data_IF_439770450517
#
_entry.id   IF_439770450517
#
_cell.length_a   1.000
_cell.length_b   1.000
_cell.length_c   1.000
_cell.angle_alpha   90.00
_cell.angle_beta   90.00
_cell.angle_gamma   90.00
#
_symmetry.space_group_name_H-M   'P 1'
#
loop_
_entity.id
_entity.type
_entity.pdbx_description
1 polymer ?
#
# COMPACT_ATOMS: atom_id res chain seq x y z
N UNK A 1 -7.22 2.66 10.49
CA UNK A 1 -6.66 3.13 8.96
C UNK A 1 -5.41 1.82 8.55
N UNK A 2 -5.03 1.89 7.07
CA UNK A 2 -4.13 0.62 7.36
C UNK A 2 -2.59 1.52 7.96
N UNK A 3 -1.62 0.78 8.34
CA UNK A 3 -0.20 0.49 9.19
C UNK A 3 0.34 1.12 7.54
N UNK A 4 0.79 2.41 7.92
CA UNK A 4 2.02 2.83 7.09
C UNK A 4 3.42 2.87 7.48
N UNK A 5 3.67 1.29 6.68
CA UNK A 5 4.42 0.36 7.16
C UNK A 5 5.46 0.68 5.79
N UNK A 6 6.60 0.86 5.87
CA UNK A 6 7.56 0.85 4.16
C UNK A 6 8.16 -0.42 3.95
N UNK A 7 8.44 -1.26 5.66
CA UNK A 7 9.53 -2.70 5.36
C UNK A 7 8.63 -3.83 5.81
N UNK A 8 8.12 -4.98 4.64
CA UNK A 8 7.55 -6.06 5.51
C UNK A 8 8.48 -7.02 5.70
N UNK A 9 8.39 -7.66 6.60
CA UNK A 9 8.69 -8.63 6.93
C UNK A 9 7.84 -9.96 6.22
N UNK A 10 8.76 -11.36 6.06
CA UNK A 10 8.36 -12.39 5.55
C UNK A 10 6.89 -12.81 6.12
N UNK A 11 6.92 -13.01 7.57
CA UNK A 11 5.79 -13.46 8.34
C UNK A 11 4.60 -12.66 8.30
N UNK A 12 5.07 -10.79 8.06
CA UNK A 12 4.29 -10.35 7.57
C UNK A 12 3.03 -10.38 6.31
N UNK A 13 3.81 -10.24 5.03
CA UNK A 13 3.02 -10.69 4.24
C UNK A 13 2.87 -12.21 3.91
N UNK A 14 3.27 -13.01 4.72
CA UNK A 14 2.33 -14.49 4.35
C UNK A 14 0.77 -14.25 5.84
N UNK A 15 0.90 -13.46 6.22
CA UNK A 15 0.22 -13.71 7.00
C UNK A 15 -1.00 -12.65 6.30
N UNK A 16 -0.84 -11.44 5.54
CA UNK A 16 -1.91 -10.65 5.13
C UNK A 16 -2.31 -11.59 3.78
N UNK A 17 -1.65 -12.76 2.85
CA UNK A 17 -1.94 -13.93 1.81
C UNK A 17 -2.97 -14.50 2.59
N UNK A 18 -3.15 -14.79 4.04
CA UNK A 18 -4.19 -16.13 4.94
C UNK A 18 -5.16 -14.96 4.80
N UNK A 19 -5.11 -14.03 5.39
CA UNK A 19 -6.29 -12.75 5.20
C UNK A 19 -6.96 -12.64 4.31
N UNK A 20 -6.14 -12.40 3.45
CA UNK A 20 -6.56 -12.42 1.28
C UNK A 20 -7.26 -13.49 1.26
N UNK A 21 -6.89 -14.96 2.23
CA UNK A 21 -7.35 -15.97 0.94
C UNK A 21 -8.55 -16.59 2.33
N UNK A 22 -8.39 -15.78 3.32
CA UNK A 22 -9.70 -16.45 4.29
C UNK A 22 -11.21 -16.39 3.85
N UNK A 23 -11.67 -15.05 2.55
CA UNK A 23 -12.87 -15.31 2.27
C UNK A 23 -12.83 -16.48 1.65
N UNK A 24 -12.32 -17.16 0.87
CA UNK A 24 -12.20 -17.99 -0.08
C UNK A 24 -12.31 -19.61 0.69
N UNK A 25 -11.33 -19.66 1.37
CA UNK A 25 -11.45 -20.80 2.63
C UNK A 25 -12.86 -20.98 3.45
N UNK A 26 -13.44 -19.97 4.01
CA UNK A 26 -15.04 -19.83 4.76
C UNK A 26 -15.70 -20.28 3.55
N UNK A 27 -15.91 -20.05 2.10
CA UNK A 27 -16.88 -20.77 1.24
C UNK A 27 -16.52 -22.50 0.97
N UNK A 28 -15.26 -22.44 1.00
CA UNK A 28 -15.01 -23.57 1.24
C UNK A 28 -15.31 -25.17 2.62
N UNK A 29 -15.24 -24.23 3.67
CA UNK A 29 -15.15 -24.96 4.82
C UNK A 29 -16.90 -24.81 5.00
N UNK A 30 -17.52 -23.97 4.84
CA UNK A 30 -19.34 -24.09 4.76
C UNK A 30 -20.08 -24.52 4.03
N UNK A 31 -19.54 -24.05 2.71
CA UNK A 31 -20.52 -24.37 1.68
C UNK A 31 -19.79 -25.61 0.54
N UNK A 32 -18.53 -26.17 0.98
CA UNK A 32 -18.35 -27.36 0.37
C UNK A 32 -18.25 -27.03 -1.44
N UNK A 33 -18.22 -25.85 -1.90
CA UNK A 33 -18.41 -25.03 -3.37
C UNK A 33 -17.49 -24.14 -3.09
N UNK A 34 -16.86 -23.55 -4.31
CA UNK A 34 -16.16 -22.32 -4.65
C UNK A 34 -16.69 -21.46 -5.76
N UNK A 35 -17.07 -20.23 -5.43
CA UNK A 35 -17.73 -19.58 -6.43
C UNK A 35 -16.21 -18.62 -7.00
N UNK A 36 -16.77 -17.41 -8.00
CA UNK A 36 -16.15 -16.72 -8.58
C UNK A 36 -15.82 -15.18 -7.56
N UNK A 37 -16.71 -15.15 -6.97
CA UNK A 37 -16.23 -13.85 -6.14
C UNK A 37 -14.91 -13.77 -5.27
N UNK A 38 -13.79 -14.60 -5.18
CA UNK A 38 -12.41 -14.54 -4.41
C UNK A 38 -11.42 -14.32 -5.91
N UNK A 39 -12.24 -14.00 -7.09
CA UNK A 39 -11.13 -13.72 -8.51
C UNK A 39 -10.33 -12.30 -7.66
N UNK A 40 -10.44 -11.73 -7.52
CA UNK A 40 -9.72 -10.32 -6.86
C UNK A 40 -9.03 -10.66 -5.33
N UNK A 41 -8.82 -11.40 -4.80
CA UNK A 41 -8.13 -12.25 -3.87
C UNK A 41 -7.21 -13.29 -4.42
N UNK A 42 -7.30 -13.92 -5.09
CA UNK A 42 -6.36 -14.80 -5.68
C UNK A 42 -5.11 -14.37 -6.86
N UNK A 43 -5.74 -12.92 -7.40
CA UNK A 43 -4.93 -12.11 -7.67
C UNK A 43 -3.42 -11.30 -7.06
N UNK A 44 -4.41 -10.66 -5.88
CA UNK A 44 -3.58 -10.21 -4.92
C UNK A 44 -2.85 -11.37 -4.72
N UNK A 45 -3.11 -12.07 -4.10
CA UNK A 45 -2.35 -13.28 -3.21
C UNK A 45 -1.41 -14.08 -4.14
N UNK A 46 -1.46 -14.16 -5.25
CA UNK A 46 -0.47 -14.39 -6.55
C UNK A 46 0.46 -13.63 -7.07
N UNK A 47 -0.07 -12.25 -7.15
CA UNK A 47 0.81 -11.00 -7.25
C UNK A 47 1.76 -11.03 -5.70
N UNK A 48 1.24 -10.78 -4.76
CA UNK A 48 2.29 -10.87 -3.56
C UNK A 48 3.02 -12.17 -3.53
N UNK A 49 2.87 -13.55 -3.56
CA UNK A 49 3.80 -14.71 -3.89
C UNK A 49 4.85 -14.14 -5.12
N UNK A 50 4.30 -14.01 -6.21
CA UNK A 50 5.39 -14.03 -7.54
C UNK A 50 6.53 -12.77 -6.51
N UNK A 51 5.97 -11.13 -6.25
CA UNK A 51 6.86 -10.62 -5.30
C UNK A 51 8.21 -11.07 -4.07
N UNK A 52 7.30 -11.74 -3.50
CA UNK A 52 7.92 -12.55 -2.56
C UNK A 52 8.95 -13.48 -2.97
N UNK A 53 9.22 -14.54 -4.16
CA UNK A 53 9.80 -15.28 -5.18
C UNK A 53 10.78 -14.27 -5.50
N UNK A 54 10.63 -13.37 -6.34
CA UNK A 54 11.27 -12.72 -7.60
C UNK A 54 11.87 -11.35 -7.17
N UNK A 55 11.26 -11.14 -6.78
CA UNK A 55 11.41 -9.40 -6.04
C UNK A 55 12.42 -9.71 -4.93
N UNK A 56 11.52 -10.24 -3.76
CA UNK A 56 12.28 -9.60 -2.88
C UNK A 56 13.53 -10.67 -1.78
N UNK A 57 13.60 -11.90 -3.05
CA UNK A 57 14.43 -12.94 -2.59
C UNK A 57 13.96 -13.76 -1.26
N UNK A 58 13.03 -13.97 -0.68
CA UNK A 58 12.35 -14.52 0.33
C UNK A 58 12.14 -15.96 -0.26
N UNK A 59 13.10 -16.65 -0.70
CA UNK A 59 12.56 -18.03 -0.79
C UNK A 59 14.09 -18.52 -0.87
N UNK A 60 13.88 -19.30 -0.25
CA UNK A 60 15.05 -20.60 -0.26
C UNK A 60 15.75 -21.22 -1.66
N UNK A 61 15.00 -21.70 -2.64
CA UNK A 61 15.41 -22.46 -3.99
C UNK A 61 15.79 -21.35 -4.60
N UNK A 62 15.35 -20.28 -4.90
CA UNK A 62 15.29 -19.20 -6.02
C UNK A 62 16.93 -18.54 -5.35
N UNK A 63 16.62 -18.39 -3.68
CA UNK A 63 17.73 -17.35 -3.34
C UNK A 63 17.63 -15.80 -3.25
N UNK A 64 18.67 -15.24 -2.35
CA UNK A 64 18.56 -13.94 -2.60
C UNK A 64 19.03 -13.09 -3.70
N UNK A 65 18.19 -13.44 -4.59
CA UNK A 65 18.26 -12.50 -6.05
C UNK A 65 17.11 -11.60 -6.08
N UNK A 66 17.03 -10.47 -6.79
CA UNK A 66 15.68 -10.11 -7.52
C UNK A 66 15.68 -10.06 -8.71
N UNK A 67 14.89 -10.00 -9.70
CA UNK A 67 14.64 -10.22 -10.92
C UNK A 67 13.88 -8.77 -11.31
N UNK A 68 14.12 -8.10 -11.94
CA UNK A 68 12.86 -6.86 -12.71
C UNK A 68 12.06 -7.80 -13.53
N UNK A 69 10.65 -8.03 -12.98
CA UNK A 69 9.42 -8.07 -14.10
C UNK A 69 8.89 -6.86 -14.91
N UNK A 70 8.63 -7.26 -15.85
CA UNK A 70 7.98 -5.64 -16.73
C UNK A 70 6.51 -5.71 -15.67
N UNK A 71 6.28 -4.56 -15.58
CA UNK A 71 5.13 -3.87 -14.81
C UNK A 71 3.94 -3.94 -15.81
N UNK A 72 2.40 -4.40 -14.91
CA UNK A 72 1.26 -4.18 -16.19
C UNK A 72 1.04 -3.35 -16.95
N UNK A 73 0.69 -3.90 -18.07
CA UNK A 73 1.52 -2.74 -19.33
C UNK A 73 2.23 -2.90 -20.08
N UNK A 74 3.58 -3.30 -19.85
CA UNK A 74 4.45 -3.65 -20.39
C UNK A 74 4.81 -4.47 -21.02
N UNK A 75 5.47 -4.62 -22.02
CA UNK A 75 5.34 -5.20 -23.34
C UNK A 75 6.61 -6.20 -22.79
N UNK A 76 6.82 -8.15 -22.30
CA UNK A 76 7.20 -8.53 -21.74
C UNK A 76 8.21 -9.57 -23.79
N UNK A 77 9.45 -8.72 -23.42
CA UNK A 77 10.10 -9.26 -24.33
C UNK A 77 10.69 -10.37 -24.32
N UNK A 78 11.71 -10.38 -22.79
CA UNK A 78 12.43 -11.61 -23.06
C UNK A 78 12.34 -11.54 -21.21
N UNK A 79 11.96 -13.10 -20.30
CA UNK A 79 12.31 -12.90 -18.89
C UNK A 79 14.23 -12.93 -18.52
N UNK A 80 14.45 -12.29 -17.51
CA UNK A 80 15.51 -12.22 -16.99
C UNK A 80 16.33 -13.64 -16.40
N UNK A 81 15.87 -14.82 -16.78
CA UNK A 81 16.02 -15.96 -16.41
C UNK A 81 15.67 -16.97 -17.11
N UNK A 82 16.47 -18.61 -16.87
CA UNK A 82 16.19 -19.12 -18.01
C UNK A 82 14.84 -19.88 -17.44
N UNK A 83 14.33 -20.90 -18.14
CA UNK A 83 13.32 -21.43 -18.20
C UNK A 83 13.08 -22.35 -17.15
N UNK A 84 13.94 -23.46 -16.89
CA UNK A 84 14.60 -23.56 -15.43
C UNK A 84 13.95 -23.48 -14.19
N UNK A 85 14.96 -21.64 -14.16
CA UNK A 85 14.90 -20.85 -12.86
C UNK A 85 12.94 -20.55 -13.09
N UNK A 86 12.61 -20.09 -14.35
CA UNK A 86 11.52 -20.00 -14.28
C UNK A 86 10.08 -21.30 -13.61
N UNK A 87 10.43 -22.07 -13.64
CA UNK A 87 9.78 -23.27 -13.28
C UNK A 87 9.91 -23.54 -12.10
N UNK A 88 10.71 -23.06 -11.34
CA UNK A 88 11.05 -23.33 -9.82
C UNK A 88 10.58 -22.24 -9.07
N UNK A 89 10.10 -21.14 -10.02
CA UNK A 89 9.44 -19.80 -9.23
C UNK A 89 7.86 -20.16 -9.58
N UNK A 90 7.47 -20.50 -10.05
CA UNK A 90 5.94 -21.61 -10.66
C UNK A 90 5.92 -21.91 -9.32
N UNK A 91 6.80 -23.13 -9.00
CA UNK A 91 6.18 -24.28 -8.02
C UNK A 91 6.56 -23.58 -6.69
N UNK A 92 7.24 -22.67 -6.33
CA UNK A 92 7.55 -22.49 -5.32
C UNK A 92 6.88 -21.10 -4.81
N UNK A 93 6.31 -20.03 -6.07
CA UNK A 93 4.69 -19.31 -5.84
C UNK A 93 3.90 -20.31 -5.32
N UNK A 94 3.44 -21.53 -6.01
CA UNK A 94 2.34 -22.33 -6.32
C UNK A 94 2.41 -22.95 -4.30
N UNK A 95 3.86 -23.14 -3.93
CA UNK A 95 3.61 -23.89 -2.67
C UNK A 95 3.22 -22.55 -1.51
N UNK A 96 3.57 -21.86 -1.59
CA UNK A 96 3.55 -20.44 -0.77
C UNK A 96 1.81 -20.00 -1.00
N UNK A 97 1.43 -20.26 -1.55
CA UNK A 97 0.01 -20.21 -1.75
C UNK A 97 -0.61 -21.23 -0.90
N UNK A 98 -0.40 -22.89 -1.51
CA UNK A 98 -0.97 -23.69 -0.87
C UNK A 98 -0.72 -23.38 0.73
N UNK A 99 0.58 -23.44 0.93
CA UNK A 99 0.97 -23.15 2.38
C UNK A 99 0.31 -22.23 4.00
N UNK A 100 -0.11 -20.84 2.79
CA UNK A 100 -0.79 -19.83 3.26
C UNK A 100 -2.46 -20.27 2.98
N UNK A 101 -2.85 -21.18 2.44
CA UNK A 101 -4.08 -21.55 2.04
C UNK A 101 -4.44 -22.69 3.17
N UNK A 102 -3.55 -24.06 3.36
CA UNK A 102 -3.42 -24.67 4.17
C UNK A 102 -3.73 -23.99 5.46
N UNK A 103 -3.10 -22.97 5.89
CA UNK A 103 -2.86 -22.86 7.13
C UNK A 103 -4.08 -21.57 7.78
N UNK A 104 -4.50 -21.15 6.08
CA UNK A 104 -5.83 -20.68 7.11
C UNK A 104 -6.89 -21.34 7.14
N UNK A 105 -6.82 -22.31 6.35
CA UNK A 105 -8.37 -23.17 6.32
C UNK A 105 -8.10 -24.13 7.71
N UNK A 106 -6.76 -24.61 8.04
CA UNK A 106 -6.49 -24.84 9.70
C UNK A 106 -7.15 -23.79 10.65
N UNK A 107 -6.97 -22.72 10.16
CA UNK A 107 -7.62 -21.67 11.13
C UNK A 107 -8.78 -21.32 11.39
N UNK A 108 -9.36 -21.62 10.31
CA UNK A 108 -11.07 -20.98 10.02
C UNK A 108 -12.07 -22.33 10.46
N UNK A 109 -10.89 -23.75 10.46
CA UNK A 109 -11.66 -24.69 10.91
C UNK A 109 -11.97 -24.83 12.70
N UNK A 110 -10.93 -24.38 13.28
CA UNK A 110 -10.53 -24.15 14.81
C UNK A 110 -11.49 -23.52 15.22
N UNK A 111 -11.27 -22.11 14.04
CA UNK A 111 -12.50 -20.95 14.85
C UNK A 111 -13.81 -21.16 14.36
N UNK A 112 -14.47 -22.29 13.73
CA UNK A 112 -15.63 -22.24 12.99
C UNK A 112 -16.58 -21.98 13.49
N UNK A 113 -16.84 -21.57 14.66
CA UNK A 113 -17.93 -21.57 15.54
C UNK A 113 -18.23 -20.10 15.42
N UNK A 114 -16.80 -19.45 15.52
CA UNK A 114 -16.82 -18.16 15.92
C UNK A 114 -17.11 -17.31 14.37
N UNK A 115 -16.93 -17.86 13.41
CA UNK A 115 -16.94 -17.46 11.88
C UNK A 115 -18.54 -17.65 11.49
N UNK A 116 -19.31 -18.83 12.06
CA UNK A 116 -20.61 -18.63 12.13
C UNK A 116 -21.21 -17.61 12.84
N UNK A 117 -21.15 -17.20 14.15
CA UNK A 117 -21.59 -16.41 14.83
C UNK A 117 -21.56 -15.20 13.91
N UNK A 118 -20.21 -14.94 13.69
CA UNK A 118 -20.37 -13.21 13.14
C UNK A 118 -21.24 -13.20 11.55
N UNK A 119 -21.49 -14.72 10.87
CA UNK A 119 -22.33 -14.80 9.72
C UNK A 119 -23.07 -14.36 9.90
N UNK A 120 -24.19 -15.04 11.11
CA UNK A 120 -25.28 -15.07 11.76
C UNK A 120 -25.26 -13.54 12.05
N UNK A 121 -24.60 -12.89 13.00
CA UNK A 121 -24.71 -11.16 13.24
C UNK A 121 -25.24 -10.51 11.79
N UNK A 122 -24.10 -10.47 10.89
CA UNK A 122 -24.39 -10.04 9.10
C UNK A 122 -25.28 -9.85 9.02
N UNK A 123 -26.42 -11.46 8.63
CA UNK A 123 -27.45 -11.73 8.15
C UNK A 123 -28.46 -11.09 8.96
N UNK A 124 -28.50 -10.15 10.00
CA UNK A 124 -29.44 -9.57 10.63
C UNK A 124 -29.12 -8.11 10.61
N UNK A 125 -27.64 -7.90 10.87
CA UNK A 125 -27.50 -6.54 10.56
C UNK A 125 -26.12 -6.62 9.25
N UNK A 126 -26.60 -5.30 8.05
CA UNK A 126 -25.82 -5.90 6.87
C UNK A 126 -24.01 -5.50 7.24
N UNK A 127 -24.23 -4.34 8.23
CA UNK A 127 -22.43 -3.43 8.91
C UNK A 127 -22.37 -4.17 10.11
N UNK A 128 -21.09 -4.42 10.22
CA UNK A 128 -20.84 -4.36 11.73
C UNK A 128 -19.17 -3.39 12.18
N UNK A 129 -19.27 -3.14 13.23
CA UNK A 129 -18.60 -2.11 13.41
C UNK A 129 -17.54 -3.29 14.58
N UNK A 130 -15.99 -2.46 14.68
CA UNK A 130 -15.43 -2.73 15.98
C UNK A 130 -15.79 -3.17 16.93
N UNK A 131 -17.19 -2.51 17.61
CA UNK A 131 -17.46 -2.60 19.13
C UNK A 131 -18.64 -3.72 19.16
N UNK A 132 -18.90 -4.66 18.09
CA UNK A 132 -19.64 -5.77 17.63
C UNK A 132 -19.00 -6.95 17.75
N UNK A 133 -17.86 -6.51 16.87
CA UNK A 133 -17.15 -7.56 16.85
C UNK A 133 -16.10 -8.18 18.33
N UNK A 134 -15.78 -7.02 19.09
CA UNK A 134 -15.45 -6.85 19.86
C UNK A 134 -16.73 -7.78 21.52
N UNK A 135 -18.23 -7.25 21.12
CA UNK A 135 -19.09 -8.29 21.71
C UNK A 135 -19.03 -9.69 21.44
N UNK A 136 -18.73 -10.05 20.14
CA UNK A 136 -19.20 -11.31 19.42
C UNK A 136 -17.88 -11.90 20.05
N UNK A 137 -16.42 -11.45 20.00
CA UNK A 137 -15.34 -12.21 19.78
C UNK A 137 -14.41 -11.82 21.09
N UNK A 138 -14.80 -10.67 21.90
CA UNK A 138 -13.93 -10.70 22.88
C UNK A 138 -12.72 -9.94 22.04
N UNK A 139 -12.06 -9.29 23.08
CA UNK A 139 -10.62 -8.41 22.88
C UNK A 139 -9.84 -9.28 22.05
N UNK A 140 -9.64 -8.31 21.28
CA UNK A 140 -8.15 -8.46 20.45
C UNK A 140 -7.06 -9.10 21.23
N UNK A 141 -6.62 -10.61 21.20
CA UNK A 141 -4.97 -10.88 21.97
C UNK A 141 -3.89 -10.55 21.39
N UNK A 142 -3.99 -9.67 20.77
CA UNK A 142 -2.43 -8.82 20.43
C UNK A 142 -2.51 -7.68 20.49
N UNK A 143 -1.72 -6.69 20.57
CA UNK A 143 -1.65 -5.48 20.64
C UNK A 143 -1.90 -4.77 19.57
N UNK A 144 -2.38 -3.76 19.37
CA UNK A 144 -3.21 -2.57 17.99
C UNK A 144 -2.54 -1.46 18.59
N UNK A 145 -1.76 -0.47 17.36
CA UNK A 145 -1.70 0.49 17.70
C UNK A 145 -2.83 0.87 16.49
N UNK A 146 -3.90 2.14 17.34
CA UNK A 146 -4.99 2.38 17.05
C UNK A 146 -4.81 3.88 16.97
N UNK A 147 -4.56 4.52 17.60
CA UNK A 147 -4.40 6.30 18.19
C UNK A 147 -3.23 6.89 17.50
N UNK A 148 -3.62 8.12 16.55
CA UNK A 148 -2.85 8.66 15.85
C UNK A 148 -1.07 9.09 17.13
N UNK A 149 -1.54 9.45 18.14
CA UNK A 149 -0.30 10.17 19.15
C UNK A 149 0.60 8.06 19.25
N UNK A 150 0.17 6.76 19.37
CA UNK A 150 0.43 5.21 19.65
C UNK A 150 1.32 5.37 17.77
N UNK A 151 1.06 5.93 16.93
CA UNK A 151 1.77 6.16 15.86
C UNK A 151 2.98 7.19 15.64
N UNK A 152 2.65 8.16 16.22
CA UNK A 152 4.02 9.39 16.42
C UNK A 152 4.82 9.41 17.65
N UNK A 153 4.30 8.41 19.06
CA UNK A 153 5.14 8.24 20.01
C UNK A 153 6.61 8.24 19.61
N UNK A 154 7.07 7.23 19.11
CA UNK A 154 8.06 6.96 18.40
C UNK A 154 9.07 7.85 17.29
N UNK A 155 8.09 9.32 16.53
CA UNK A 155 9.12 9.93 15.94
C UNK A 155 9.49 11.36 16.54
N UNK A 156 9.43 11.77 17.98
CA UNK A 156 9.96 12.67 18.09
C UNK A 156 9.03 14.25 18.17
N UNK A 157 8.37 13.78 17.25
CA UNK A 157 7.27 14.98 17.13
C UNK A 157 6.01 14.66 16.68
N UNK A 158 4.65 15.33 17.53
CA UNK A 158 3.53 14.99 17.33
C UNK A 158 2.80 15.66 16.11
N UNK A 159 3.45 16.83 15.55
CA UNK A 159 3.07 17.63 14.39
C UNK A 159 4.27 17.55 13.42
N UNK A 160 3.56 18.09 12.44
CA UNK A 160 4.47 18.34 11.21
C UNK A 160 5.37 19.60 11.06
N UNK A 161 6.71 19.29 11.06
CA UNK A 161 7.46 21.16 11.11
C UNK A 161 7.20 21.57 9.87
N UNK A 162 6.11 22.40 10.15
CA UNK A 162 5.97 23.42 8.71
C UNK A 162 6.76 24.59 8.67
N UNK A 163 7.63 24.63 9.32
CA UNK A 163 8.86 25.98 9.36
C UNK A 163 9.31 25.93 8.20
N UNK A 164 9.20 27.07 7.46
CA UNK A 164 10.25 27.75 6.47
C UNK A 164 11.49 27.81 6.37
N UNK A 165 12.06 27.34 5.61
CA UNK A 165 13.70 27.53 5.39
C UNK A 165 13.86 29.29 5.73
N UNK A 166 14.73 29.44 5.98
CA UNK A 166 15.08 31.07 5.85
C UNK A 166 15.03 31.80 4.68
N UNK A 167 15.53 31.12 3.13
CA UNK A 167 14.96 31.76 2.32
C UNK A 167 13.94 31.87 1.78
N UNK A 168 12.90 31.41 2.63
CA UNK A 168 11.25 31.25 2.08
C UNK A 168 10.57 31.62 3.13
N UNK A 169 11.08 32.37 4.28
CA UNK A 169 10.12 33.06 5.55
C UNK A 169 9.11 34.15 4.80
N UNK A 170 9.86 34.63 3.73
CA UNK A 170 9.08 35.73 3.00
C UNK A 170 7.85 35.60 1.82
N UNK A 171 8.02 34.20 1.91
CA UNK A 171 6.99 33.60 0.60
C UNK A 171 5.63 33.90 0.82
N UNK A 172 5.28 33.64 2.43
CA UNK A 172 3.83 33.95 2.46
C UNK A 172 3.70 35.61 2.95
N UNK A 173 4.14 36.65 3.08
CA UNK A 173 3.94 37.77 3.46
C UNK A 173 3.37 38.63 2.10
N UNK A 174 2.22 39.02 2.39
CA UNK A 174 1.48 39.31 1.14
C UNK A 174 2.23 40.85 0.81
N UNK A 175 2.07 40.75 -0.73
CA UNK A 175 2.82 41.74 -1.29
C UNK A 175 2.09 42.89 -1.69
N UNK A 176 2.11 43.91 0.16
CA UNK A 176 0.81 44.82 0.07
C UNK A 176 1.25 45.98 0.38
N UNK A 177 2.91 46.39 0.81
CA UNK A 177 3.78 47.31 1.14
C UNK A 177 4.67 47.84 0.21
N UNK A 178 4.53 47.26 -1.16
CA UNK A 178 5.09 48.30 -1.58
C UNK A 178 4.92 48.97 -2.88
N UNK A 179 3.85 49.53 -2.63
CA UNK A 179 3.14 50.16 -3.95
C UNK A 179 2.85 52.07 -3.58
N UNK A 180 3.21 52.29 -1.90
CA UNK A 180 3.02 53.66 -1.25
C UNK A 180 4.21 54.48 -1.08
N UNK A 181 5.42 54.17 -2.10
CA UNK A 181 6.95 54.79 -1.53
C UNK A 181 7.05 55.65 -2.80
N UNK A 182 6.48 56.04 -4.08
CA UNK A 182 7.26 56.52 -5.03
C UNK A 182 6.49 57.31 -5.91
N UNK A 183 5.45 58.26 -5.24
CA UNK A 183 4.95 59.33 -5.96
C UNK A 183 6.02 60.52 -5.63
N UNK A 184 6.59 61.03 -6.20
CA UNK A 184 6.96 62.37 -6.98
C UNK A 184 7.85 62.59 -8.33
N UNK A 185 7.33 62.62 -9.05
CA UNK A 185 8.48 64.10 -10.07
C UNK A 185 9.40 63.39 -10.91
N UNK A 186 8.86 63.12 -12.22
CA UNK A 186 9.57 64.30 -13.48
C UNK A 186 8.91 63.77 -14.89
N UNK A 187 7.82 64.95 -15.21
CA UNK A 187 7.80 64.80 -16.71
C UNK A 187 8.67 65.46 -17.89
N UNK A 188 8.60 65.20 -18.60
CA UNK A 188 9.90 65.64 -20.64
C UNK A 188 10.80 65.21 -20.55
N UNK A 189 11.00 64.97 -21.83
CA UNK A 189 10.23 65.57 -22.60
C UNK A 189 10.71 64.53 -24.01
N UNK A 190 10.46 64.36 -25.43
CA UNK A 190 10.23 63.98 -27.29
C UNK A 190 11.61 63.93 -27.40
N UNK A 191 11.90 63.24 -28.37
CA UNK A 191 12.18 63.14 -29.66
C UNK A 191 13.26 62.30 -30.42
N UNK A 192 13.14 61.38 -31.48
CA UNK A 192 13.64 61.11 -32.11
C UNK A 192 14.90 60.21 -31.85
N UNK A 193 15.51 59.49 -32.83
CA UNK A 193 15.16 59.21 -34.47
C UNK A 193 15.75 57.95 -34.95
N UNK A 194 15.22 57.72 -36.31
CA UNK A 194 14.96 56.42 -37.41
C UNK A 194 16.67 55.92 -37.35
N UNK A 195 17.08 54.74 -37.53
CA UNK A 195 17.77 54.20 -38.93
C UNK A 195 18.72 52.63 -38.35
N UNK A 196 18.43 51.59 -38.92
CA UNK A 196 18.88 51.62 -40.11
C UNK A 196 19.81 50.51 -39.81
N UNK A 197 19.90 48.43 -39.55
CA UNK A 197 20.33 48.03 -41.11
C UNK A 197 21.31 47.31 -41.13
N UNK A 198 21.23 45.59 -40.98
CA UNK A 198 21.71 44.47 -40.55
C UNK A 198 23.33 44.60 -42.02
N UNK A 199 24.04 43.43 -42.13
CA UNK A 199 24.50 42.85 -41.14
C UNK A 199 25.97 42.30 -41.17
N UNK A 200 26.50 41.20 -40.36
CA UNK A 200 27.22 40.43 -40.63
C UNK A 200 26.93 38.80 -39.80
#
# INVERSE_FOLDING_TARGET
MPREQYLYTKEQLFDRMCMTLGGRVSEEIFFGRITTGAQDDLKKVTQSAYAQVVHFGMNEKVGNVSFDMPQPGEMVLEKPYSEETAQIIDSEVRNLIQNAHSHTKKLLTEHKADVEKVAERLLKQEILSRDDMIELLGQRPFPEKATYEEFVEGTGSFEEDTTLPEGLKDWNVDRKKSDESSGEGKKSDSAGKTADGSPA
#
